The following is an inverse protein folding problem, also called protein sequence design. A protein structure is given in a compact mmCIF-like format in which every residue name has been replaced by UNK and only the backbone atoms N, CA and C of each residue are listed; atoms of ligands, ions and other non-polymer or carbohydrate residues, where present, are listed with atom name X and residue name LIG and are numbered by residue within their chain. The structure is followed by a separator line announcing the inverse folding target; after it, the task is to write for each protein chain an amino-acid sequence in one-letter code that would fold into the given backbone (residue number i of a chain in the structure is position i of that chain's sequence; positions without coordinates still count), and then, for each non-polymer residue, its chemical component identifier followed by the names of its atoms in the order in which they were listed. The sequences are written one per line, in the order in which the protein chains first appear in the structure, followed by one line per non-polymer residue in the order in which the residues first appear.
data_IF_657436858511
#
_entry.id   IF_657436858511
#
_cell.length_a   1.000
_cell.length_b   1.000
_cell.length_c   1.000
_cell.angle_alpha   90.00
_cell.angle_beta   90.00
_cell.angle_gamma   90.00
#
_symmetry.space_group_name_H-M   'P 1'
#
loop_
_entity.id
_entity.type
_entity.pdbx_description
1 polymer ?
#
# COMPACT_ATOMS: atom_id res chain seq x y z
N UNK A 1 -6.18 -29.40 7.73
CA UNK A 1 -5.58 -27.64 7.99
C UNK A 1 -5.38 -26.59 6.98
N UNK A 2 -4.63 -27.58 5.72
CA UNK A 2 -4.05 -27.02 4.55
C UNK A 2 -5.46 -26.16 3.67
N UNK A 3 -6.74 -26.97 3.82
CA UNK A 3 -8.25 -26.50 3.36
C UNK A 3 -8.62 -25.46 3.89
N UNK A 4 -8.16 -24.91 5.06
CA UNK A 4 -8.95 -23.95 5.84
C UNK A 4 -8.61 -22.96 6.03
N UNK A 5 -6.97 -22.98 5.61
CA UNK A 5 -5.66 -21.88 5.41
C UNK A 5 -5.95 -21.27 3.89
N UNK A 6 -5.72 -22.39 3.20
CA UNK A 6 -5.50 -22.14 1.45
C UNK A 6 -7.16 -21.14 1.60
N UNK A 7 -8.64 -21.80 1.97
CA UNK A 7 -9.88 -20.90 1.73
C UNK A 7 -10.33 -20.01 2.52
N UNK A 8 -9.17 -19.35 3.40
CA UNK A 8 -9.19 -18.33 4.28
C UNK A 8 -8.55 -17.25 4.00
N UNK A 9 -6.91 -17.72 3.17
CA UNK A 9 -6.40 -16.94 1.91
C UNK A 9 -7.50 -16.32 1.27
N UNK A 10 -7.94 -17.29 0.35
CA UNK A 10 -8.76 -16.90 -0.80
C UNK A 10 -9.75 -16.03 -0.54
N UNK A 11 -10.36 -16.24 0.53
CA UNK A 11 -11.55 -15.39 1.01
C UNK A 11 -10.63 -14.06 1.32
N UNK A 12 -10.13 -13.77 2.46
CA UNK A 12 -8.94 -12.48 2.68
C UNK A 12 -8.67 -11.66 1.35
N UNK A 13 -8.02 -12.55 -0.30
CA UNK A 13 -7.53 -12.26 -1.08
C UNK A 13 -8.96 -11.67 -1.89
N UNK A 14 -9.90 -12.12 -2.00
CA UNK A 14 -10.92 -11.76 -2.59
C UNK A 14 -11.59 -10.34 -2.47
N UNK A 15 -11.81 -10.31 -1.08
CA UNK A 15 -12.58 -9.48 -0.23
C UNK A 15 -11.34 -7.83 -0.49
N UNK A 16 -10.19 -7.62 -0.69
CA UNK A 16 -9.13 -7.05 -0.60
C UNK A 16 -9.22 -6.80 -1.96
N UNK A 17 -9.01 -7.66 -3.15
CA UNK A 17 -9.22 -7.58 -4.65
C UNK A 17 -10.41 -6.71 -4.78
N UNK A 18 -11.71 -7.08 -4.50
CA UNK A 18 -12.73 -6.74 -4.86
C UNK A 18 -12.73 -5.17 -4.85
N UNK A 19 -12.65 -4.88 -3.54
CA UNK A 19 -12.02 -3.43 -2.76
C UNK A 19 -11.15 -2.50 -3.67
N UNK A 20 -9.95 -3.08 -3.98
CA UNK A 20 -9.21 -2.10 -5.00
C UNK A 20 -9.74 -2.12 -6.35
N UNK A 21 -10.30 -3.23 -6.73
CA UNK A 21 -11.25 -3.15 -8.48
C UNK A 21 -12.55 -2.08 -8.60
N UNK A 22 -13.21 -1.50 -7.46
CA UNK A 22 -14.04 -1.32 -7.33
C UNK A 22 -13.69 0.50 -6.33
N UNK A 23 -12.66 0.79 -5.92
CA UNK A 23 -11.68 1.66 -5.83
C UNK A 23 -11.22 2.29 -7.05
N UNK A 24 -10.36 1.72 -8.50
CA UNK A 24 -9.90 1.54 -9.42
C UNK A 24 -10.94 2.37 -10.37
N UNK A 25 -12.39 1.58 -10.62
CA UNK A 25 -13.71 1.79 -11.10
C UNK A 25 -14.22 3.22 -10.96
N UNK A 26 -13.99 3.57 -9.36
CA UNK A 26 -13.91 4.71 -9.28
C UNK A 26 -13.34 5.78 -9.39
N UNK A 27 -11.92 5.62 -9.50
CA UNK A 27 -10.82 6.97 -9.59
C UNK A 27 -11.22 6.51 -11.18
N UNK A 28 -10.91 5.69 -11.89
CA UNK A 28 -11.38 5.71 -13.60
C UNK A 28 -12.89 6.60 -14.00
N UNK A 29 -13.33 7.06 -12.98
CA UNK A 29 -14.89 7.65 -13.39
C UNK A 29 -14.45 9.30 -12.68
N UNK A 30 -13.47 9.56 -11.80
CA UNK A 30 -13.61 10.44 -11.39
C UNK A 30 -12.15 11.73 -12.47
N UNK A 31 -11.83 10.88 -13.14
CA UNK A 31 -10.84 11.13 -14.42
C UNK A 31 -11.69 11.86 -15.17
N UNK A 32 -12.34 11.26 -15.24
CA UNK A 32 -13.52 12.00 -16.69
C UNK A 32 -14.12 13.32 -15.92
N UNK A 33 -14.67 13.32 -15.18
CA UNK A 33 -15.52 14.87 -14.17
C UNK A 33 -14.73 16.10 -13.19
N UNK A 34 -13.30 15.11 -12.96
CA UNK A 34 -12.88 16.21 -11.82
C UNK A 34 -11.72 16.82 -13.03
N UNK A 35 -11.07 17.89 -12.49
CA UNK A 35 -9.99 18.44 -13.14
C UNK A 35 -8.82 17.70 -13.60
N UNK A 36 -7.93 17.49 -14.47
CA UNK A 36 -6.72 16.40 -14.33
C UNK A 36 -5.98 17.08 -13.91
N UNK A 37 -5.73 18.59 -13.63
CA UNK A 37 -4.75 19.15 -12.63
C UNK A 37 -4.84 18.85 -11.71
N UNK A 38 -5.97 19.04 -10.74
CA UNK A 38 -6.37 18.47 -9.27
C UNK A 38 -5.92 16.98 -9.12
N UNK A 39 -6.82 16.45 -9.86
CA UNK A 39 -6.05 14.77 -9.64
C UNK A 39 -4.52 14.68 -9.90
N UNK A 40 -3.56 15.23 -10.81
CA UNK A 40 -2.51 14.72 -10.81
C UNK A 40 -2.31 15.61 -9.62
N UNK A 41 -2.20 16.62 -9.19
CA UNK A 41 -2.05 17.37 -7.82
C UNK A 41 -2.01 15.91 -6.22
N UNK A 42 -3.26 15.69 -6.55
CA UNK A 42 -3.99 14.57 -4.97
C UNK A 42 -3.07 13.43 -5.80
N UNK A 43 -3.30 12.67 -6.65
CA UNK A 43 -2.78 11.58 -6.89
C UNK A 43 -1.51 11.00 -6.73
N UNK A 44 -0.66 11.93 -7.50
CA UNK A 44 0.58 11.31 -7.17
C UNK A 44 1.55 12.04 -6.74
N UNK A 45 0.98 13.65 -6.21
CA UNK A 45 2.17 14.49 -5.10
C UNK A 45 1.34 13.92 -3.58
N UNK A 46 0.46 14.56 -3.70
CA UNK A 46 0.18 14.21 -1.89
C UNK A 46 -0.54 12.95 -1.71
N UNK A 47 -0.34 12.03 -2.41
CA UNK A 47 -0.88 10.30 -2.38
C UNK A 47 0.92 10.23 -2.07
N UNK A 48 1.36 10.49 -2.80
CA UNK A 48 3.36 9.55 -2.60
C UNK A 48 3.68 10.40 -0.96
N UNK A 49 3.48 11.71 -0.43
CA UNK A 49 3.58 12.44 0.51
C UNK A 49 3.03 11.17 1.58
N UNK A 50 2.13 10.96 1.93
CA UNK A 50 1.20 9.99 2.13
C UNK A 50 1.83 8.94 2.44
N UNK A 51 1.76 7.53 1.39
CA UNK A 51 2.26 6.74 1.12
C UNK A 51 3.86 6.09 1.87
N UNK A 52 4.47 7.23 1.11
CA UNK A 52 5.80 7.46 1.74
C UNK A 52 5.68 7.16 3.82
N UNK A 53 4.90 8.62 4.31
CA UNK A 53 5.30 8.45 5.49
C UNK A 53 4.56 7.14 6.46
N UNK A 54 3.30 6.42 5.61
CA UNK A 54 2.90 5.19 6.16
C UNK A 54 3.42 4.22 5.38
N UNK A 55 4.47 3.83 4.62
CA UNK A 55 4.75 2.74 4.48
C UNK A 55 6.40 2.80 4.86
N UNK A 56 6.77 3.71 5.47
CA UNK A 56 8.00 3.72 6.28
C UNK A 56 8.06 3.51 7.83
N UNK A 57 6.70 3.59 8.17
CA UNK A 57 6.09 3.60 9.28
C UNK A 57 5.82 1.70 9.62
N UNK A 58 4.45 1.54 8.77
CA UNK A 58 4.23 0.30 8.73
C UNK A 58 4.75 -1.00 8.55
N UNK A 59 5.54 -0.74 7.47
CA UNK A 59 6.42 -1.95 7.22
C UNK A 59 7.40 -2.60 7.99
N UNK A 60 8.53 -1.77 8.68
CA UNK A 60 9.26 -2.53 9.78
C UNK A 60 8.65 -2.89 10.85
N UNK A 61 7.12 -2.10 11.14
CA UNK A 61 6.75 -2.47 12.72
C UNK A 61 6.09 -3.69 12.15
N UNK A 62 5.42 -3.86 10.95
CA UNK A 62 4.63 -5.70 10.54
C UNK A 62 5.66 -6.52 10.84
N UNK A 63 6.62 -6.19 10.45
CA UNK A 63 8.10 -7.73 9.97
C UNK A 63 8.41 -7.62 11.31
N UNK A 64 8.63 -6.57 12.10
CA UNK A 64 9.04 -7.05 13.72
C UNK A 64 8.41 -7.92 14.21
N UNK A 65 7.78 -8.48 14.31
CA UNK A 65 6.68 -9.72 14.79
C UNK A 65 7.17 -10.24 15.18
N UNK A 66 8.29 -11.21 13.87
CA UNK A 66 9.40 -12.26 13.99
C UNK A 66 10.29 -12.16 14.78
N UNK A 67 9.88 -11.57 15.83
CA UNK A 67 11.54 -11.53 17.14
C UNK A 67 11.53 -12.02 18.43
N UNK A 68 10.14 -11.62 19.16
CA UNK A 68 9.93 -12.14 20.41
C UNK A 68 9.17 -12.98 20.91
N UNK A 69 8.84 -13.35 22.36
CA UNK A 69 8.33 -14.08 23.49
C UNK A 69 7.57 -13.06 24.12
N UNK A 70 8.25 -12.63 24.78
CA UNK A 70 7.63 -11.42 25.89
C UNK A 70 6.40 -10.85 25.14
N UNK A 71 5.31 -10.58 25.48
CA UNK A 71 4.19 -9.60 24.90
C UNK A 71 4.44 -8.07 25.75
N UNK A 72 4.34 -8.07 26.61
CA UNK A 72 4.47 -6.32 27.48
C UNK A 72 5.63 -5.46 26.78
N UNK A 73 6.16 -5.89 26.38
CA UNK A 73 7.44 -5.19 25.59
C UNK A 73 7.10 -5.32 24.03
N UNK A 74 6.84 -6.45 23.44
CA UNK A 74 6.53 -6.21 22.06
C UNK A 74 5.07 -5.14 22.23
N UNK A 75 4.07 -5.32 22.88
CA UNK A 75 2.94 -3.79 22.43
C UNK A 75 4.24 -2.59 22.74
N UNK A 76 4.60 -2.31 23.79
CA UNK A 76 5.65 -1.02 24.03
C UNK A 76 6.35 -0.59 22.90
N UNK A 77 6.67 -1.67 22.19
CA UNK A 77 7.64 -1.19 20.61
C UNK A 77 6.84 -0.62 19.75
N UNK A 78 5.57 -1.58 19.87
CA UNK A 78 4.60 -1.05 18.24
C UNK A 78 3.92 0.48 18.73
N UNK A 79 3.58 0.67 20.14
CA UNK A 79 3.20 1.83 20.39
C UNK A 79 4.44 3.28 20.46
N UNK A 80 5.43 2.62 20.07
CA UNK A 80 6.45 3.79 19.07
C UNK A 80 6.19 4.12 17.82
N UNK A 81 5.53 3.12 17.34
CA UNK A 81 5.12 3.53 15.91
C UNK A 81 4.62 4.94 14.98
N UNK A 82 3.29 5.31 16.23
CA UNK A 82 2.74 7.00 16.16
C UNK A 82 3.81 7.42 16.47
N UNK A 83 4.41 7.47 17.01
CA UNK A 83 5.69 8.76 17.88
C UNK A 83 6.28 8.95 16.06
N UNK A 84 7.40 7.88 15.93
CA UNK A 84 8.30 7.83 14.59
C UNK A 84 6.80 8.73 13.49
N UNK A 85 5.57 7.85 13.46
CA UNK A 85 4.90 8.88 12.21
C UNK A 85 4.75 10.07 12.14
N UNK A 86 4.58 10.46 13.97
CA UNK A 86 4.28 11.67 13.85
C UNK A 86 5.77 12.57 13.35
N UNK A 87 6.72 12.09 13.80
CA UNK A 87 8.24 12.69 13.31
C UNK A 87 7.77 12.57 12.06
N UNK A 88 8.38 11.95 11.22
CA UNK A 88 8.10 11.35 9.88
C UNK A 88 7.27 12.54 8.93
N UNK A 89 6.24 12.68 9.58
CA UNK A 89 5.07 13.58 9.17
C UNK A 89 5.34 15.17 8.84
N UNK A 90 6.18 15.44 10.42
CA UNK A 90 6.47 16.90 9.99
C UNK A 90 7.45 16.98 9.23
N UNK A 91 8.92 15.94 9.20
CA UNK A 91 10.12 15.83 8.63
C UNK A 91 9.22 15.98 7.16
N UNK A 92 8.61 15.02 6.47
CA UNK A 92 8.42 15.18 5.19
C UNK A 92 7.19 16.15 4.92
N UNK A 93 6.50 16.98 5.38
CA UNK A 93 6.14 18.02 5.41
C UNK A 93 7.14 19.36 5.22
N UNK A 94 7.92 19.45 5.79
CA UNK A 94 8.76 20.27 6.15
C UNK A 94 9.87 20.02 4.38
N UNK A 95 10.18 18.75 4.54
CA UNK A 95 11.04 18.50 2.80
C UNK A 95 10.06 19.18 1.95
N UNK A 96 9.09 18.41 1.92
CA UNK A 96 8.17 18.53 0.83
C UNK A 96 7.80 19.79 0.23
N UNK A 97 7.55 21.16 1.35
CA UNK A 97 7.56 22.82 1.59
C UNK A 97 8.68 22.88 0.59
N UNK A 98 9.74 22.12 1.25
CA UNK A 98 11.27 22.92 1.02
C UNK A 98 11.23 22.64 -0.58
N UNK A 99 11.34 21.45 -1.21
CA UNK A 99 11.48 21.13 -2.08
C UNK A 99 10.47 21.59 -3.52
N UNK A 100 9.27 21.38 -2.97
CA UNK A 100 7.84 21.77 -3.63
C UNK A 100 7.87 23.27 -4.26
N UNK A 101 9.04 24.00 -4.56
CA UNK A 101 8.28 25.10 -5.01
C UNK A 101 8.03 25.15 -6.23
N UNK A 102 7.04 24.58 -6.83
CA UNK A 102 6.28 24.76 -7.19
C UNK A 102 5.31 25.68 -7.90
N UNK A 103 4.91 26.01 -8.93
CA UNK A 103 4.52 27.21 -9.36
C UNK A 103 2.61 27.14 -8.81
N UNK A 104 2.19 26.10 -7.99
CA UNK A 104 0.89 25.75 -7.81
C UNK A 104 0.76 26.19 -6.32
N UNK A 105 0.95 26.85 -5.45
CA UNK A 105 0.67 27.35 -4.04
C UNK A 105 -0.60 26.15 -3.86
N UNK A 106 0.10 25.48 -2.91
CA UNK A 106 -1.12 24.40 -2.14
C UNK A 106 -1.73 25.05 -1.42
N UNK A 107 -2.68 24.89 -0.27
CA UNK A 107 -3.17 25.51 1.12
C UNK A 107 -2.62 24.69 2.06
N UNK A 108 -1.70 25.13 3.05
CA UNK A 108 -1.05 24.60 3.85
C UNK A 108 -2.61 23.39 4.18
N UNK A 109 -3.47 24.12 4.40
CA UNK A 109 -4.61 23.06 5.52
C UNK A 109 -4.36 21.85 4.51
N UNK A 110 -4.92 21.95 3.08
CA UNK A 110 -4.68 20.54 2.46
C UNK A 110 -3.48 20.02 2.33
N UNK A 111 -2.57 20.39 2.10
CA UNK A 111 -1.00 19.90 2.20
C UNK A 111 -1.03 19.03 3.95
N UNK A 112 -1.39 19.61 4.67
CA UNK A 112 -1.21 19.18 6.32
C UNK A 112 -2.78 17.72 6.73
N UNK A 113 -3.30 17.84 5.78
CA UNK A 113 -4.45 16.95 5.89
C UNK A 113 -4.11 15.67 5.35
N UNK A 114 -3.00 15.24 5.02
CA UNK A 114 -3.08 13.99 4.15
C UNK A 114 -1.84 13.26 4.95
N UNK A 115 -0.39 14.17 5.71
CA UNK A 115 0.50 13.25 7.26
C UNK A 115 -0.73 13.44 7.83
N UNK A 116 -1.61 14.27 8.20
CA UNK A 116 -2.27 14.20 9.61
C UNK A 116 -3.51 12.67 9.21
N UNK A 117 -3.71 12.90 8.21
CA UNK A 117 -4.88 11.38 8.09
C UNK A 117 -3.29 10.32 8.09
N UNK A 118 -2.15 10.14 7.52
CA UNK A 118 -1.45 9.00 8.51
C UNK A 118 -0.79 8.70 9.57
N UNK A 119 -1.20 9.71 9.80
CA UNK A 119 -0.78 10.07 11.76
C UNK A 119 -1.79 9.32 12.51
N UNK A 120 -2.89 9.32 11.66
CA UNK A 120 -4.73 9.27 12.97
C UNK A 120 -4.31 7.45 12.20
N UNK A 121 -4.25 7.53 10.99
CA UNK A 121 -3.80 6.03 10.82
C UNK A 121 -2.18 4.96 11.23
N UNK A 122 -1.37 5.66 11.65
CA UNK A 122 -0.51 4.95 11.94
C UNK A 122 -1.34 4.68 13.92
N UNK A 123 -2.09 5.30 14.46
CA UNK A 123 -2.53 5.11 15.76
C UNK A 123 -3.35 3.64 15.97
N UNK A 124 -3.44 3.23 14.47
CA UNK A 124 -4.45 2.44 14.18
C UNK A 124 -3.47 1.25 14.39
N UNK A 125 -2.17 1.32 13.71
CA UNK A 125 -1.42 0.04 13.33
C UNK A 125 -0.91 -0.51 14.67
N UNK A 126 -0.94 -0.57 16.28
CA UNK A 126 -0.89 -1.37 17.00
C UNK A 126 -1.87 -2.22 16.85
N UNK A 127 -3.04 -1.96 16.98
CA UNK A 127 -3.96 -3.22 16.35
C UNK A 127 -3.99 -3.66 15.46
N UNK A 128 -3.83 -3.50 14.70
CA UNK A 128 -3.09 -4.11 13.55
C UNK A 128 -2.20 -5.09 13.14
N UNK A 129 -1.12 -4.83 14.03
CA UNK A 129 0.45 -5.68 13.92
C UNK A 129 -0.09 -6.60 15.00
N UNK A 130 -0.96 -6.36 16.03
CA UNK A 130 -1.58 -7.13 17.21
C UNK A 130 -2.56 -8.43 16.06
N UNK A 131 -3.18 -7.83 15.45
CA UNK A 131 -3.99 -8.74 14.36
C UNK A 131 -3.26 -9.70 13.62
N UNK A 132 -2.07 -9.40 12.94
CA UNK A 132 -1.31 -10.17 12.06
C UNK A 132 -0.59 -11.02 13.00
N UNK A 133 -0.10 -10.58 14.23
CA UNK A 133 0.68 -11.56 14.96
C UNK A 133 -0.23 -13.08 15.68
N UNK A 134 -1.54 -12.77 15.71
CA UNK A 134 -2.38 -14.13 16.34
C UNK A 134 -3.14 -14.39 15.55
N UNK A 135 -3.13 -14.17 14.34
CA UNK A 135 -3.16 -14.27 12.72
C UNK A 135 -4.99 -14.15 12.69
N UNK A 136 -5.35 -13.17 12.83
CA UNK A 136 -6.62 -12.44 12.59
C UNK A 136 -6.72 -11.89 11.03
N UNK A 137 -6.33 -12.83 9.93
CA UNK A 137 -6.27 -12.42 8.99
C UNK A 137 -7.43 -11.91 8.27
N UNK A 138 -8.83 -12.47 8.69
CA UNK A 138 -9.97 -11.60 8.26
C UNK A 138 -10.33 -10.34 8.36
N UNK A 139 -9.63 -10.18 9.70
CA UNK A 139 -10.12 -8.89 10.05
C UNK A 139 -9.16 -7.75 9.44
N UNK A 140 -8.01 -8.15 9.65
CA UNK A 140 -7.20 -6.91 9.06
C UNK A 140 -7.81 -6.48 7.28
N UNK A 141 -7.83 -8.37 6.83
CA UNK A 141 -8.45 -8.00 5.36
C UNK A 141 -9.78 -6.98 5.46
N UNK A 142 -10.73 -7.02 5.66
CA UNK A 142 -12.23 -6.08 6.16
C UNK A 142 -10.96 -5.01 6.83
N UNK A 143 -10.73 -4.54 7.24
CA UNK A 143 -10.17 -3.11 7.74
C UNK A 143 -9.53 -2.47 6.73
N UNK A 144 -8.34 -3.28 5.61
CA UNK A 144 -7.95 -2.89 4.67
C UNK A 144 -8.87 -2.35 3.63
N UNK A 145 -9.76 -3.36 3.17
CA UNK A 145 -11.13 -2.94 2.34
C UNK A 145 -11.81 -1.81 2.81
N UNK A 146 -12.37 -1.73 3.75
CA UNK A 146 -12.86 -0.17 4.32
C UNK A 146 -12.12 0.67 4.30
N UNK A 147 -10.94 1.00 4.28
CA UNK A 147 -10.19 2.19 4.10
C UNK A 147 -10.23 2.26 2.63
N UNK A 148 -9.63 1.31 2.12
CA UNK A 148 -9.45 1.76 0.06
C UNK A 148 -11.04 2.33 -0.19
N UNK A 149 -11.87 1.47 0.51
CA UNK A 149 -13.57 1.78 0.29
C UNK A 149 -13.70 3.24 0.18
N UNK A 150 -13.88 3.68 1.43
CA UNK A 150 -14.25 4.92 2.43
C UNK A 150 -13.37 6.14 1.92
N UNK A 151 -12.35 6.03 1.36
CA UNK A 151 -11.41 6.96 0.65
C UNK A 151 -11.85 7.21 -0.46
N UNK A 152 -12.29 6.25 -1.20
CA UNK A 152 -12.65 6.69 -3.02
C UNK A 152 -14.26 6.98 -3.07
N UNK A 153 -14.80 6.13 -2.18
CA UNK A 153 -16.36 6.36 -2.25
C UNK A 153 -16.81 7.59 -1.67
N UNK A 154 -16.46 8.40 -0.26
CA UNK A 154 -16.64 9.59 0.01
C UNK A 154 -16.06 10.55 -1.14
N UNK A 155 -15.30 10.84 -1.34
CA UNK A 155 -14.93 11.55 -2.86
C UNK A 155 -15.93 11.19 -3.64
N UNK A 156 -16.41 10.44 -4.61
CA UNK A 156 -17.27 10.29 -5.08
C UNK A 156 -18.78 10.83 -5.36
N UNK A 157 -19.30 10.43 -3.71
CA UNK A 157 -20.30 10.52 -3.00
C UNK A 157 -20.39 12.27 -3.02
N UNK A 158 -19.42 12.52 -2.78
CA UNK A 158 -19.80 13.96 -2.55
C UNK A 158 -19.44 14.90 -3.79
N UNK A 159 -18.71 14.72 -4.36
CA UNK A 159 -18.63 15.21 -5.95
C UNK A 159 -20.00 15.46 -7.22
N UNK A 160 -20.84 14.00 -7.18
CA UNK A 160 -21.85 13.86 -7.60
C UNK A 160 -23.06 14.75 -6.50
N UNK A 161 -22.79 14.11 -5.32
CA UNK A 161 -24.27 14.94 -4.70
C UNK A 161 -24.17 16.47 -4.49
N UNK A 162 -23.31 17.02 -4.44
CA UNK A 162 -22.92 18.81 -3.87
C UNK A 162 -22.70 19.50 -5.05
N UNK A 163 -22.14 18.63 -6.11
CA UNK A 163 -21.43 19.51 -7.56
C UNK A 163 -20.60 20.76 -6.91
N UNK A 164 -19.96 20.71 -6.37
CA UNK A 164 -18.49 21.64 -5.90
C UNK A 164 -18.18 22.38 -6.95
N UNK A 165 -18.30 23.58 -6.49
CA UNK A 165 -17.51 24.68 -7.90
C UNK A 165 -15.90 23.92 -7.67
N UNK A 166 -15.63 24.35 -8.48
CA UNK A 166 -14.49 23.23 -9.38
C UNK A 166 -13.01 23.74 -8.71
N UNK A 167 -13.18 25.08 -7.42
CA UNK A 167 -12.12 25.72 -6.48
C UNK A 167 -11.91 24.92 -5.47
N UNK A 168 -13.15 24.04 -5.38
CA UNK A 168 -13.31 23.46 -3.74
C UNK A 168 -12.84 21.71 -3.79
N UNK A 169 -13.08 21.23 -5.40
CA UNK A 169 -12.47 19.62 -5.31
C UNK A 169 -11.15 19.39 -4.26
N UNK A 170 -10.18 19.93 -4.36
CA UNK A 170 -9.30 19.96 -3.72
C UNK A 170 -9.50 19.56 -1.88
N UNK A 171 -10.54 20.44 -1.62
CA UNK A 171 -10.87 20.29 0.00
C UNK A 171 -11.60 19.01 0.14
N UNK A 172 -12.52 18.72 -1.01
CA UNK A 172 -13.36 16.92 -0.56
C UNK A 172 -12.54 16.00 -0.78
N UNK A 173 -11.18 16.08 -1.20
CA UNK A 173 -9.77 15.13 -1.26
C UNK A 173 -9.28 14.85 -0.09
N UNK A 174 -9.39 16.40 0.82
CA UNK A 174 -8.16 16.53 1.71
C UNK A 174 -9.82 15.85 3.19
N UNK A 175 -10.46 16.58 3.16
CA UNK A 175 -11.71 15.51 4.35
C UNK A 175 -11.98 14.31 3.72
N UNK A 176 -12.13 13.67 2.86
CA UNK A 176 -12.46 12.48 2.37
C UNK A 176 -11.28 11.62 3.13
N UNK A 177 -10.09 11.78 2.75
CA UNK A 177 -8.98 11.28 3.42
C UNK A 177 -8.86 11.06 5.07
N UNK A 178 -8.66 12.52 5.64
CA UNK A 178 -8.95 12.21 6.93
C UNK A 178 -10.48 11.50 7.64
N UNK A 179 -11.66 11.36 7.25
CA UNK A 179 -12.68 10.78 7.28
C UNK A 179 -12.39 9.35 6.93
N UNK A 180 -11.70 8.62 5.82
CA UNK A 180 -11.54 7.53 5.70
C UNK A 180 -10.25 6.85 7.04
N UNK A 181 -9.61 7.69 7.72
CA UNK A 181 -8.50 7.29 8.39
C UNK A 181 -9.47 7.27 9.67
N UNK A 182 -10.04 8.00 10.13
CA UNK A 182 -10.95 7.59 11.10
C UNK A 182 -11.77 6.44 11.55
N UNK A 183 -12.62 6.77 10.28
CA UNK A 183 -13.76 4.94 10.09
C UNK A 183 -12.41 3.73 10.72
N UNK A 184 -11.40 4.37 9.60
CA UNK A 184 -10.15 2.79 10.05
C UNK A 184 -10.03 2.77 11.43
N UNK A 185 -9.36 4.05 12.17
CA UNK A 185 -9.57 3.70 13.69
C UNK A 185 -10.37 3.42 14.32
N UNK A 186 -11.71 3.89 14.25
CA UNK A 186 -12.52 3.60 14.85
C UNK A 186 -13.55 1.77 14.94
N UNK A 187 -13.08 1.60 13.38
CA UNK A 187 -13.45 -0.10 13.26
C UNK A 187 -12.55 -1.17 13.93
N UNK A 188 -10.73 -0.42 14.12
CA UNK A 188 -9.75 -1.07 15.12
C UNK A 188 -10.76 -1.95 16.41
N UNK A 189 -10.84 -0.21 16.80
CA UNK A 189 -11.06 -0.06 18.36
C UNK A 189 -12.24 -0.69 18.21
N UNK A 190 -13.36 -0.42 17.45
CA UNK A 190 -14.80 -1.45 18.21
C UNK A 190 -14.82 -2.98 18.02
N UNK A 191 -13.80 -3.39 17.06
CA UNK A 191 -13.29 -4.82 16.51
C UNK A 191 -12.43 -5.37 17.78
N UNK A 192 -11.48 -4.51 18.48
CA UNK A 192 -10.44 -5.37 19.24
C UNK A 192 -11.78 -4.67 20.63
N UNK A 193 -12.44 -4.03 21.06
CA UNK A 193 -13.25 -4.01 21.85
C UNK A 193 -14.14 -5.26 22.17
N UNK A 194 -14.86 -5.69 21.32
CA UNK A 194 -15.68 -6.58 21.43
C UNK A 194 -14.76 -7.86 21.51
N UNK A 195 -13.50 -7.82 20.39
CA UNK A 195 -12.78 -9.74 20.82
C UNK A 195 -12.28 -9.77 21.92
N UNK A 196 -11.68 -8.15 22.88
CA UNK A 196 -11.91 -7.92 24.74
C UNK A 196 -12.79 -8.87 25.13
N UNK A 197 -14.27 -8.54 24.82
CA UNK A 197 -15.45 -9.07 25.55
C UNK A 197 -15.64 -10.05 25.42
N UNK A 198 -15.07 -10.86 24.24
CA UNK A 198 -15.70 -11.97 23.81
C UNK A 198 -15.24 -13.48 24.43
N UNK A 199 -13.53 -12.61 24.75
CA UNK A 199 -12.37 -13.81 25.39
C UNK A 199 -11.99 -14.63 24.13
N UNK A 200 -12.10 -14.19 23.35
CA UNK A 200 -11.91 -15.45 22.16
C UNK A 200 -10.45 -16.14 22.58
N UNK A 201 -10.53 -17.73 22.32
CA UNK A 201 -9.12 -18.29 22.53
C UNK A 201 -7.39 -18.07 22.08
N UNK A 202 -7.60 -16.76 20.88
CA UNK A 202 -6.46 -16.36 20.75
C UNK A 202 -5.97 -15.07 21.25
N UNK A 203 -6.69 -14.67 22.16
CA UNK A 203 -6.70 -12.92 22.85
C UNK A 203 -6.38 -13.37 24.45
N UNK A 204 -6.34 -14.78 24.86
CA UNK A 204 -6.51 -15.28 26.03
C UNK A 204 -4.99 -14.79 27.08
N UNK A 205 -4.53 -14.71 26.23
CA UNK A 205 -3.10 -13.47 26.75
C UNK A 205 -3.23 -12.33 27.29
N UNK A 206 -3.82 -11.60 26.87
CA UNK A 206 -4.35 -10.45 27.08
C UNK A 206 -5.61 -10.32 28.21
N UNK A 207 -5.45 -9.70 29.51
CA UNK A 207 -6.58 -10.04 30.90
C UNK A 207 -7.20 -9.13 30.55
N UNK A 208 -7.12 -7.96 30.04
CA UNK A 208 -8.34 -7.25 29.22
C UNK A 208 -8.23 -5.91 28.54
N UNK A 209 -8.94 -5.43 27.93
CA UNK A 209 -8.37 -4.23 26.86
C UNK A 209 -7.08 -3.21 27.35
N UNK A 210 -7.09 -2.90 28.40
CA UNK A 210 -5.97 -2.61 29.14
C UNK A 210 -4.39 -2.52 28.77
N UNK A 211 -4.70 -4.02 28.58
CA UNK A 211 -3.21 -4.46 27.99
C UNK A 211 -2.63 -4.40 26.54
N UNK A 212 -3.79 -3.89 26.11
CA UNK A 212 -3.25 -3.45 24.38
C UNK A 212 -2.90 -2.39 24.38
N UNK A 213 -2.45 -1.53 25.74
CA UNK A 213 -2.05 0.03 25.99
C UNK A 213 -0.11 -0.07 26.31
N UNK A 214 0.20 0.54 26.06
CA UNK A 214 1.94 0.46 26.57
C UNK A 214 1.92 0.01 28.32
N UNK A 215 2.90 -0.39 28.74
CA UNK A 215 3.15 -0.78 30.20
C UNK A 215 4.49 0.39 30.23
N UNK A 216 4.58 1.04 31.06
CA UNK A 216 6.07 1.48 30.85
C UNK A 216 7.19 1.19 32.39
N UNK A 217 6.26 -0.24 32.90
CA UNK A 217 7.49 -1.02 34.01
C UNK A 217 7.90 -2.34 33.24
N UNK A 218 8.09 -2.16 31.56
CA UNK A 218 8.64 -3.70 30.86
C UNK A 218 9.91 -3.15 29.88
N UNK A 219 10.28 -1.42 30.44
CA UNK A 219 11.46 -1.02 29.26
C UNK A 219 10.79 -1.52 27.60
N UNK A 220 11.77 -0.84 26.92
CA UNK A 220 12.09 -1.81 25.34
C UNK A 220 13.14 -1.71 25.45
N UNK A 221 13.08 -2.89 24.19
CA UNK A 221 14.55 -3.78 24.05
C UNK A 221 15.14 -3.41 22.85
N UNK A 222 16.47 -2.75 23.33
CA UNK A 222 17.46 -2.45 22.38
C UNK A 222 17.34 -3.41 21.31
N UNK A 223 17.72 -5.03 21.55
CA UNK A 223 17.36 -5.67 20.02
C UNK A 223 16.65 -5.94 19.01
N UNK A 224 15.61 -5.50 19.72
CA UNK A 224 13.89 -4.92 18.73
C UNK A 224 14.12 -3.91 18.08
N UNK A 225 14.44 -2.64 19.00
CA UNK A 225 14.89 -1.52 18.23
C UNK A 225 15.72 -1.05 17.16
N UNK A 226 17.17 -2.00 17.32
CA UNK A 226 18.08 -2.07 16.62
C UNK A 226 17.42 -2.93 15.09
N UNK A 227 16.39 -3.92 15.12
CA UNK A 227 15.65 -4.87 14.06
C UNK A 227 15.17 -3.92 13.38
N UNK A 228 14.10 -3.31 13.94
CA UNK A 228 12.93 -2.48 13.30
C UNK A 228 13.97 -1.26 12.82
N UNK A 229 15.09 -0.82 13.10
CA UNK A 229 16.08 0.22 12.67
C UNK A 229 16.66 -0.46 10.82
N UNK A 230 17.50 -1.66 10.74
CA UNK A 230 17.29 -2.29 10.06
C UNK A 230 16.35 -2.42 8.83
N UNK A 231 15.27 -2.87 9.59
CA UNK A 231 14.21 -3.25 8.29
C UNK A 231 13.80 -1.91 7.98
N UNK A 232 13.65 -1.03 8.83
CA UNK A 232 13.71 0.66 7.89
C UNK A 232 14.46 0.76 6.59
N UNK A 233 15.44 0.75 7.29
CA UNK A 233 16.62 0.71 6.28
C UNK A 233 15.94 0.38 4.86
N UNK A 234 15.42 -0.96 5.34
CA UNK A 234 14.82 -1.53 3.96
C UNK A 234 13.58 -1.51 3.59
N UNK A 235 13.47 -0.62 3.90
CA UNK A 235 11.94 -0.37 3.36
C UNK A 235 11.86 1.17 3.20
N UNK A 236 12.98 1.81 2.95
CA UNK A 236 12.98 3.35 2.49
C UNK A 236 13.95 2.72 1.15
N UNK A 237 14.67 1.70 0.93
CA UNK A 237 14.80 1.20 -0.75
C UNK A 237 14.07 0.80 -1.18
N UNK A 238 12.71 -0.11 -0.66
CA UNK A 238 12.17 -0.55 -1.46
C UNK A 238 10.87 0.59 -1.85
N UNK A 239 10.53 1.72 -0.83
CA UNK A 239 9.89 3.06 -1.68
C UNK A 239 10.33 3.05 -2.19
N UNK A 240 12.02 3.89 -2.58
CA UNK A 240 12.16 4.38 -3.73
C UNK A 240 12.54 3.47 -5.22
N UNK A 241 12.64 2.30 -4.60
CA UNK A 241 12.02 1.12 -5.95
C UNK A 241 10.83 1.41 -6.11
N UNK A 242 9.53 1.23 -5.60
CA UNK A 242 8.21 1.14 -6.04
C UNK A 242 7.77 2.45 -6.47
N UNK A 243 8.10 3.93 -5.57
CA UNK A 243 7.08 4.75 -5.85
C UNK A 243 8.51 5.63 -7.06
N UNK A 244 9.82 5.24 -7.19
CA UNK A 244 10.03 5.79 -7.78
C UNK A 244 9.72 7.25 -8.84
N UNK A 245 9.06 6.05 -9.80
CA UNK A 245 8.50 6.87 -10.72
C UNK A 245 7.89 8.59 -10.62
N UNK A 246 7.23 8.41 -9.06
CA UNK A 246 6.02 9.29 -8.61
C UNK A 246 7.26 10.28 -7.88
N UNK A 247 8.22 9.88 -7.75
CA UNK A 247 9.14 10.81 -7.09
C UNK A 247 10.04 11.95 -8.05
N UNK A 248 10.81 11.07 -9.12
CA UNK A 248 10.97 11.58 -10.58
C UNK A 248 10.10 12.66 -10.67
N UNK A 249 8.78 12.48 -11.06
CA UNK A 249 7.26 13.37 -11.53
C UNK A 249 7.33 14.70 -10.62
N UNK A 250 7.42 14.72 -9.41
CA UNK A 250 7.16 15.40 -8.19
C UNK A 250 7.99 16.26 -8.14
N UNK A 251 9.26 15.67 -8.43
CA UNK A 251 10.31 16.45 -7.65
C UNK A 251 11.62 17.05 -8.89
N UNK A 252 11.20 16.34 -10.10
CA UNK A 252 11.90 16.87 -11.48
C UNK A 252 10.92 17.82 -12.42
N UNK A 253 9.56 18.22 -11.79
CA UNK A 253 8.40 18.38 -12.42
C UNK A 253 8.31 18.81 -14.30
N UNK A 254 9.53 17.69 -14.74
CA UNK A 254 9.45 17.29 -15.88
C UNK A 254 8.23 17.01 -16.73
N UNK A 255 6.90 16.90 -16.18
CA UNK A 255 5.54 16.28 -16.50
C UNK A 255 4.63 17.28 -15.89
N UNK A 256 3.41 17.60 -17.11
CA UNK A 256 2.50 18.78 -16.48
C UNK A 256 1.31 18.10 -15.46
N UNK A 257 1.03 18.89 -14.58
CA UNK A 257 -0.07 17.94 -13.89
C UNK A 257 -1.26 17.19 -14.48
N UNK A 258 -2.09 17.56 -15.82
CA UNK A 258 -2.57 16.96 -16.30
C UNK A 258 -1.55 15.39 -16.84
N UNK A 259 -0.34 15.38 -17.11
CA UNK A 259 0.01 14.11 -17.86
C UNK A 259 0.25 13.48 -16.53
N UNK A 260 0.84 13.73 -15.26
CA UNK A 260 1.22 12.88 -13.42
C UNK A 260 -0.42 12.23 -13.09
N UNK A 261 -1.79 12.76 -13.47
CA UNK A 261 -2.69 12.15 -13.87
C UNK A 261 -2.95 10.81 -14.63
N UNK A 262 -2.44 11.54 -15.56
CA UNK A 262 -3.10 10.35 -16.86
C UNK A 262 -1.91 9.06 -17.17
N UNK A 263 -0.45 9.52 -16.40
CA UNK A 263 0.69 8.45 -16.17
C UNK A 263 0.01 7.74 -14.81
N UNK A 264 -0.47 8.28 -13.85
CA UNK A 264 -0.76 7.44 -12.67
C UNK A 264 -1.74 6.41 -12.65
N UNK A 265 -2.89 6.86 -13.13
CA UNK A 265 -4.02 5.78 -13.68
C UNK A 265 -3.38 4.91 -14.69
N UNK A 266 -2.44 4.86 -15.33
CA UNK A 266 -1.89 3.51 -16.53
C UNK A 266 -1.33 3.08 -15.36
N UNK A 267 -0.45 3.61 -14.68
CA UNK A 267 0.45 3.08 -13.74
C UNK A 267 -0.60 1.64 -12.43
N UNK A 268 -1.62 2.51 -12.53
CA UNK A 268 -2.77 1.93 -11.60
C UNK A 268 -3.50 0.86 -11.97
N UNK A 269 -3.41 1.05 -13.32
CA UNK A 269 -4.36 0.01 -14.04
C UNK A 269 -3.32 -1.06 -14.50
N UNK A 270 -2.05 -1.12 -14.80
CA UNK A 270 -0.79 -1.85 -15.23
C UNK A 270 -0.56 -2.61 -13.65
N UNK A 271 -0.80 -2.31 -12.97
CA UNK A 271 -0.21 -2.61 -11.39
C UNK A 271 -1.56 -3.59 -10.76
N UNK A 272 -2.45 -3.29 -11.21
CA UNK A 272 -3.82 -3.82 -10.93
C UNK A 272 -3.84 -5.28 -11.59
N UNK A 273 -3.82 -5.55 -12.76
CA UNK A 273 -3.58 -6.49 -13.65
C UNK A 273 -2.49 -7.55 -13.07
N UNK A 274 -1.38 -6.54 -12.92
CA UNK A 274 -0.27 -7.56 -12.44
C UNK A 274 -0.41 -8.07 -10.98
N UNK A 275 -1.08 -7.59 -10.30
CA UNK A 275 -1.27 -8.17 -9.00
C UNK A 275 -2.60 -8.89 -9.38
N UNK A 276 -3.64 -9.17 -9.83
CA UNK A 276 -4.60 -9.95 -10.07
C UNK A 276 -3.95 -11.27 -10.51
N UNK A 277 -2.99 -11.12 -11.27
CA UNK A 277 -1.84 -12.44 -12.40
C UNK A 277 -1.08 -12.94 -11.10
N UNK A 278 -0.27 -12.24 -10.54
CA UNK A 278 1.06 -12.33 -9.66
C UNK A 278 0.75 -12.77 -8.30
N UNK A 279 -0.05 -12.02 -7.94
CA UNK A 279 -0.15 -12.29 -6.45
C UNK A 279 -0.64 -13.20 -5.72
N UNK A 280 -1.78 -14.46 -6.66
CA UNK A 280 -2.05 -15.60 -6.58
C UNK A 280 -0.70 -16.85 -5.90
N UNK A 281 -0.03 -16.37 -7.43
CA UNK A 281 1.19 -17.40 -7.62
C UNK A 281 2.10 -16.57 -6.38
N UNK A 282 2.44 -16.20 -5.61
CA UNK A 282 3.03 -15.32 -4.97
C UNK A 282 3.06 -16.08 -3.50
N UNK A 283 1.46 -15.82 -3.45
CA UNK A 283 1.41 -16.60 -1.96
C UNK A 283 1.45 -17.76 -2.05
N UNK A 284 1.12 -19.04 -3.05
CA UNK A 284 1.13 -20.05 -3.13
C UNK A 284 2.14 -20.56 -2.87
N UNK A 285 2.91 -20.28 -3.54
CA UNK A 285 4.61 -20.81 -3.53
C UNK A 285 5.73 -19.77 -2.40
N UNK A 286 5.00 -19.17 -1.49
CA UNK A 286 5.53 -18.49 -0.29
C UNK A 286 4.86 -19.60 0.54
N UNK A 287 3.94 -20.02 0.82
CA UNK A 287 2.89 -20.55 1.62
C UNK A 287 3.80 -22.34 1.65
N UNK A 288 4.04 -22.60 -0.05
CA UNK A 288 4.40 -24.10 -0.12
C UNK A 288 5.97 -24.14 0.36
N UNK A 289 6.62 -23.38 -0.09
CA UNK A 289 8.42 -23.09 0.64
C UNK A 289 8.44 -23.10 1.70
N UNK A 290 7.46 -22.31 2.77
CA UNK A 290 7.07 -22.01 3.97
C UNK A 290 7.17 -23.14 4.80
N UNK A 291 6.24 -23.97 3.90
CA UNK A 291 5.83 -25.13 4.67
C UNK A 291 6.83 -26.79 4.72
N UNK A 292 7.39 -26.33 3.44
CA UNK A 292 8.66 -27.43 3.25
C UNK A 292 9.76 -27.07 3.80
N UNK A 293 10.56 -25.71 4.38
CA UNK A 293 11.47 -25.12 4.84
C UNK A 293 11.32 -25.54 6.28
N UNK A 294 9.83 -25.06 7.04
CA UNK A 294 9.69 -25.81 8.26
C UNK A 294 9.57 -27.20 8.82
N UNK A 295 9.40 -27.90 8.00
CA UNK A 295 9.18 -29.60 8.20
C UNK A 295 10.11 -29.93 7.62
N UNK A 296 11.42 -29.26 6.99
CA UNK A 296 13.09 -29.61 6.91
C UNK A 296 13.54 -29.12 8.23
N UNK A 297 13.54 -28.38 8.72
CA UNK A 297 14.17 -27.91 10.32
C UNK A 297 14.72 -29.34 10.99
N UNK A 298 13.93 -30.10 11.63
CA UNK A 298 14.45 -31.08 12.39
C UNK A 298 15.50 -32.40 11.43
N UNK A 299 14.69 -32.39 10.05
CA UNK A 299 15.07 -33.69 9.22
C UNK A 299 16.28 -33.86 8.50
N UNK A 300 17.33 -32.39 8.35
CA UNK A 300 18.19 -32.04 7.52
C UNK A 300 19.25 -32.61 7.40
N UNK A 301 19.07 -34.18 8.06
CA UNK A 301 19.92 -35.09 8.07
C UNK A 301 19.96 -35.95 6.83
N UNK A 302 19.21 -36.57 6.35
CA UNK A 302 18.91 -37.41 5.38
C UNK A 302 18.25 -37.25 3.94
N UNK A 303 17.40 -36.66 3.45
CA UNK A 303 16.49 -36.27 2.47
C UNK A 303 16.68 -35.34 1.54
N UNK A 304 18.15 -35.60 0.69
CA UNK A 304 18.57 -34.97 -0.52
C UNK A 304 17.16 -35.13 -1.50
N UNK A 305 16.39 -36.29 -1.35
CA UNK A 305 15.21 -36.00 -3.09
C UNK A 305 14.28 -34.97 -2.48
N UNK A 306 13.44 -34.43 -1.24
CA UNK A 306 13.16 -33.51 -1.01
C UNK A 306 13.59 -31.99 -0.97
N UNK A 307 14.89 -32.02 -0.90
CA UNK A 307 15.42 -30.25 -1.61
C UNK A 307 15.50 -30.20 -2.85
N UNK A 308 15.38 -31.32 -3.93
CA UNK A 308 15.48 -31.44 -5.51
C UNK A 308 14.20 -31.17 -5.67
N UNK A 309 13.45 -31.66 -5.42
CA UNK A 309 11.96 -31.11 -5.73
C UNK A 309 11.70 -29.96 -5.46
N UNK A 310 12.11 -28.97 -4.47
CA UNK A 310 11.97 -27.47 -3.76
C UNK A 310 12.62 -27.13 -5.10
N UNK A 311 13.76 -27.37 -5.42
CA UNK A 311 14.78 -26.34 -6.34
C UNK A 311 13.67 -26.65 -7.36
N UNK A 312 13.72 -27.90 -8.22
CA UNK A 312 12.56 -28.09 -9.35
C UNK A 312 11.44 -27.28 -9.43
N UNK A 313 10.44 -27.20 -8.53
CA UNK A 313 9.65 -26.37 -8.37
C UNK A 313 9.53 -24.99 -8.67
N UNK A 314 10.58 -24.21 -7.84
CA UNK A 314 11.23 -23.18 -7.97
C UNK A 314 11.77 -22.41 -9.16
N UNK A 315 12.03 -23.58 -9.85
CA UNK A 315 12.67 -23.45 -11.47
C UNK A 315 11.69 -23.12 -11.97
N UNK A 316 10.95 -24.11 -11.87
CA UNK A 316 9.76 -23.82 -12.73
C UNK A 316 8.57 -22.95 -12.63
N UNK A 317 8.91 -22.28 -11.64
CA UNK A 317 7.72 -21.69 -11.37
C UNK A 317 8.11 -19.79 -11.98
N UNK A 318 9.41 -19.75 -11.41
CA UNK A 318 10.77 -18.65 -12.13
C UNK A 318 10.60 -19.04 -13.78
N UNK A 319 10.77 -19.84 -14.41
CA UNK A 319 10.97 -20.02 -15.96
C UNK A 319 9.27 -19.30 -16.06
N UNK A 320 7.99 -20.00 -15.37
CA UNK A 320 6.65 -19.66 -16.21
C UNK A 320 6.59 -18.04 -15.75
N UNK A 321 6.87 -17.41 -14.64
CA UNK A 321 7.00 -16.42 -14.56
C UNK A 321 7.85 -15.66 -15.71
N UNK A 322 9.11 -15.76 -16.20
CA UNK A 322 9.79 -15.11 -16.87
C UNK A 322 9.00 -15.67 -18.36
N UNK A 323 8.53 -16.40 -18.71
CA UNK A 323 7.94 -16.46 -19.76
C UNK A 323 6.85 -15.38 -20.27
N UNK A 324 5.74 -15.76 -19.30
CA UNK A 324 4.52 -14.83 -18.64
C UNK A 324 5.18 -13.58 -18.87
N UNK A 325 5.99 -13.00 -18.29
CA UNK A 325 6.80 -11.23 -18.56
C UNK A 325 7.12 -10.69 -19.80
N UNK A 326 7.91 -11.99 -20.76
CA UNK A 326 8.15 -11.95 -22.05
C UNK A 326 7.00 -12.14 -22.60
N UNK A 327 6.18 -12.53 -22.79
CA UNK A 327 4.89 -12.43 -23.44
C UNK A 327 4.42 -10.60 -23.17
N UNK A 328 4.25 -10.40 -22.08
CA UNK A 328 3.63 -9.03 -21.90
C UNK A 328 4.28 -7.80 -22.13
N UNK A 329 5.73 -8.08 -21.94
CA UNK A 329 6.74 -7.21 -23.03
C UNK A 329 6.55 -6.94 -23.91
N UNK A 330 6.36 -8.11 -24.93
CA UNK A 330 6.24 -8.13 -26.44
C UNK A 330 4.94 -7.54 -27.41
N UNK A 331 3.42 -8.18 -26.03
CA UNK A 331 2.29 -7.72 -26.63
C UNK A 331 2.26 -6.50 -26.48
N UNK A 332 2.70 -5.91 -24.51
CA UNK A 332 2.01 -5.08 -23.93
C UNK A 332 2.36 -3.29 -24.60
N UNK A 333 3.51 -3.39 -25.52
CA UNK A 333 3.47 -2.40 -26.75
C UNK A 333 2.40 -2.16 -27.25
N UNK A 334 2.24 -3.27 -28.31
CA UNK A 334 1.38 -3.37 -29.19
C UNK A 334 -0.06 -2.97 -28.78
N UNK A 335 -0.65 -3.65 -27.73
CA UNK A 335 -1.96 -3.56 -27.21
C UNK A 335 -1.72 -2.12 -26.24
N UNK A 336 -0.82 -1.16 -25.67
CA UNK A 336 -1.13 -0.15 -25.04
C UNK A 336 -1.65 1.25 -25.26
N UNK A 337 -2.22 0.85 -26.66
CA UNK A 337 -2.31 2.35 -27.27
C UNK A 337 -4.29 1.64 -27.23
N UNK A 338 -4.52 0.48 -27.77
CA UNK A 338 -5.87 0.05 -27.19
C UNK A 338 -6.59 -0.07 -25.88
N UNK A 339 -5.42 -0.18 -24.97
CA UNK A 339 -6.08 -0.19 -23.64
C UNK A 339 -6.26 1.47 -22.90
N UNK A 340 -5.08 2.19 -23.69
CA UNK A 340 -5.23 3.67 -23.28
C UNK A 340 -6.19 4.16 -23.64
N UNK A 341 -7.05 3.83 -24.72
CA UNK A 341 -8.01 4.47 -25.61
C UNK A 341 -9.01 4.06 -24.88
N UNK A 342 -9.39 2.76 -24.57
CA UNK A 342 -10.28 2.01 -24.18
C UNK A 342 -10.62 3.08 -22.52
N UNK A 343 -9.59 3.21 -21.72
CA UNK A 343 -10.12 3.63 -20.31
C UNK A 343 -9.84 4.78 -20.30
N UNK A 344 -9.28 5.89 -21.47
CA UNK A 344 -10.19 7.45 -20.81
C UNK A 344 -10.33 8.42 -22.08
N UNK A 345 -10.91 7.33 -23.39
CA UNK A 345 -12.16 7.59 -24.32
C UNK A 345 -10.77 8.99 -25.41
N UNK A 346 -11.49 9.64 -25.63
CA UNK A 346 -10.74 10.70 -26.74
C UNK A 346 -10.37 11.98 -25.81
N UNK A 347 -10.47 11.93 -24.53
CA UNK A 347 -9.71 12.88 -23.84
C UNK A 347 -8.31 12.18 -23.58
N UNK A 348 -7.85 11.13 -23.50
CA UNK A 348 -6.40 10.83 -23.82
C UNK A 348 -5.70 11.16 -24.84
N UNK A 349 -6.66 10.80 -26.44
CA UNK A 349 -6.34 10.91 -27.01
C UNK A 349 -5.82 12.16 -27.49
N UNK A 350 -6.47 13.36 -26.94
CA UNK A 350 -6.39 14.69 -27.65
C UNK A 350 -5.20 15.23 -26.53
N UNK A 351 -5.01 14.87 -25.05
CA UNK A 351 -3.84 15.56 -24.24
C UNK A 351 -2.90 14.15 -24.34
N UNK A 352 -2.46 14.15 -25.41
CA UNK A 352 -0.76 13.37 -25.84
C UNK A 352 -0.76 12.53 -25.22
N UNK A 353 -1.10 11.38 -24.75
CA UNK A 353 -1.40 10.18 -24.14
C UNK A 353 -0.19 9.12 -24.83
N UNK A 354 -0.70 9.00 -26.52
CA UNK A 354 0.30 9.00 -27.46
C UNK A 354 1.62 9.55 -27.68
N UNK A 355 1.53 11.30 -27.34
CA UNK A 355 2.92 11.78 -27.73
C UNK A 355 4.12 11.63 -26.42
N UNK A 356 3.43 11.31 -25.42
CA UNK A 356 4.78 11.21 -23.95
C UNK A 356 5.40 9.64 -24.47
N UNK A 357 4.79 8.85 -24.50
CA UNK A 357 5.20 7.27 -25.43
C UNK A 357 6.27 7.69 -26.33
N UNK A 358 5.67 8.39 -27.46
CA UNK A 358 6.35 9.02 -28.43
C UNK A 358 7.66 9.42 -28.30
N UNK A 359 7.81 10.86 -27.25
CA UNK A 359 8.81 11.61 -26.69
C UNK A 359 9.83 10.59 -25.88
N UNK A 360 9.58 9.77 -25.19
CA UNK A 360 10.26 8.31 -24.16
C UNK A 360 10.76 7.10 -25.70
N UNK A 361 10.42 7.31 -27.03
CA UNK A 361 11.05 6.82 -27.94
C UNK A 361 12.15 7.96 -28.89
N UNK A 362 11.94 8.95 -28.47
CA UNK A 362 12.69 9.66 -28.88
C UNK A 362 13.91 10.01 -27.87
N UNK A 363 13.92 10.33 -26.94
CA UNK A 363 15.08 10.15 -25.81
C UNK A 363 15.87 8.57 -25.86
N UNK A 364 15.14 7.56 -25.87
CA UNK A 364 16.09 6.23 -26.09
C UNK A 364 16.91 6.38 -27.18
N UNK A 365 16.26 6.57 -28.48
CA UNK A 365 16.56 6.59 -29.62
C UNK A 365 18.14 7.82 -30.05
N UNK A 366 17.93 8.72 -29.23
CA UNK A 366 19.29 9.64 -29.32
C UNK A 366 20.10 9.56 -28.42
N UNK A 367 19.93 8.37 -27.65
CA UNK A 367 20.80 8.05 -26.80
C UNK A 367 21.82 7.03 -27.62
N UNK A 368 21.67 6.35 -28.57
CA UNK A 368 21.80 5.41 -29.46
C UNK A 368 22.73 6.20 -30.30
N UNK A 369 23.27 7.29 -30.52
CA UNK A 369 24.22 7.99 -31.58
C UNK A 369 25.23 8.87 -30.49
#
# INVERSE_FOLDING_TARGET
MSSSLATSIATNFSAQLVARVCSFLITAYLLRIVDNDVLGLVNVRLTLLYSTILFLTREPMRKADILKDSLPAFVNLIWCSPLICGVLSVLCTLLWRLISSSSVEVPFFILASFPLAAFIESCAEPFAVIALRFSLHRQFAIAQAILISFQRITVFLWIVLFHPAKENELFVFAVAQILASFFYLIYYFVTFYRLSKQKTEELKMFGGFADFFPKFGFGIDVTSVRAVATLTGHSIFKQLLTDGSSYVMTFTQLLSLKQQAVYDSVERLGSLVARIALAPIEELASAYFSSVLQSSSKVFKNNTKSFDDAVSVLSNILYVMNLSGLIVCAFGLSYAKIAVTLYGGSLLADNGGGCILSELRNIYSSAEK
#
